data_IF_781346578785
#
_entry.id   IF_781346578785
#
_cell.length_a   1.000
_cell.length_b   1.000
_cell.length_c   1.000
_cell.angle_alpha   90.00
_cell.angle_beta   90.00
_cell.angle_gamma   90.00
#
_symmetry.space_group_name_H-M   'P 1'
#
loop_
_entity.id
_entity.type
_entity.pdbx_description
1 polymer ?
#
# COMPACT_ATOMS: atom_id res chain seq x y z
N UNK A 1 -4.58 -7.69 14.72
CA UNK A 1 -3.79 -6.81 14.32
C UNK A 1 -2.85 -6.62 13.79
N UNK A 2 -2.14 -6.77 12.66
CA UNK A 2 -0.34 -7.20 12.44
C UNK A 2 -0.31 -5.65 13.38
N UNK A 3 1.21 -5.58 14.17
CA UNK A 3 1.32 -4.04 14.50
C UNK A 3 3.12 -4.34 13.37
N UNK A 4 3.41 -3.14 12.64
CA UNK A 4 4.36 -2.33 12.18
C UNK A 4 5.33 -1.91 13.05
N UNK A 5 6.92 -1.91 12.87
CA UNK A 5 7.48 -0.74 13.72
C UNK A 5 7.96 0.15 12.92
N UNK A 6 7.46 0.44 11.33
CA UNK A 6 7.64 1.59 10.96
C UNK A 6 6.33 1.86 9.20
N UNK A 7 6.35 3.03 9.20
CA UNK A 7 5.33 3.59 7.82
C UNK A 7 6.36 3.82 6.79
N UNK A 8 7.08 2.77 6.58
CA UNK A 8 7.87 2.71 4.89
C UNK A 8 8.72 3.82 5.08
N UNK A 9 9.02 4.31 4.38
CA UNK A 9 9.94 5.71 3.46
C UNK A 9 9.72 6.53 4.09
N UNK A 10 8.23 6.92 4.73
CA UNK A 10 7.38 8.01 5.16
C UNK A 10 7.09 8.22 6.84
N UNK A 11 8.32 6.95 7.66
CA UNK A 11 8.41 6.83 8.93
C UNK A 11 8.53 8.03 9.57
N UNK A 12 9.64 9.36 8.92
CA UNK A 12 9.64 10.55 9.64
C UNK A 12 8.75 11.48 9.89
N UNK A 13 8.23 11.72 8.68
CA UNK A 13 6.72 12.56 8.11
C UNK A 13 5.40 11.84 9.58
N UNK A 14 5.50 10.61 9.44
CA UNK A 14 4.41 9.92 10.02
C UNK A 14 4.78 9.99 11.54
N UNK A 15 5.91 9.95 12.11
CA UNK A 15 5.94 10.38 13.50
C UNK A 15 5.61 11.73 13.69
N UNK A 16 6.18 12.62 12.95
CA UNK A 16 5.95 13.93 13.01
C UNK A 16 4.76 14.60 13.12
N UNK A 17 3.47 13.88 12.09
CA UNK A 17 2.81 13.87 12.27
C UNK A 17 1.80 14.03 13.14
N UNK A 18 2.26 12.07 13.54
CA UNK A 18 1.35 12.16 14.98
C UNK A 18 1.51 12.95 16.36
N UNK A 19 2.64 13.16 16.42
CA UNK A 19 2.92 13.83 17.27
C UNK A 19 2.07 15.45 17.32
N UNK A 20 2.24 15.80 15.84
CA UNK A 20 1.74 17.08 15.92
C UNK A 20 0.38 17.26 16.09
N UNK A 21 -0.48 15.92 15.95
CA UNK A 21 -2.34 15.80 16.04
C UNK A 21 -2.24 15.95 17.44
N UNK A 22 -1.42 14.99 18.15
CA UNK A 22 -1.29 14.77 19.98
C UNK A 22 -1.37 16.39 20.18
N UNK A 23 -0.53 17.01 19.85
CA UNK A 23 -0.12 18.48 20.54
C UNK A 23 -1.05 19.74 20.02
N UNK A 24 -2.15 19.37 19.16
CA UNK A 24 -2.64 20.34 18.57
C UNK A 24 -4.37 19.64 18.59
N UNK A 25 -5.01 18.49 19.18
CA UNK A 25 -6.04 18.19 19.60
C UNK A 25 -5.73 17.33 20.94
N UNK A 26 -7.48 16.90 21.16
CA UNK A 26 -7.79 16.47 22.13
C UNK A 26 -7.28 14.22 22.13
N UNK A 27 -6.73 14.38 20.73
CA UNK A 27 -6.49 12.61 20.41
C UNK A 27 -4.89 12.18 21.57
N UNK A 28 -5.27 11.08 21.67
CA UNK A 28 -4.28 10.35 22.77
C UNK A 28 -3.08 10.20 21.58
N UNK A 29 -2.01 10.54 21.53
CA UNK A 29 -0.62 10.07 20.98
C UNK A 29 -0.09 8.41 20.73
N UNK A 30 -1.23 7.74 22.08
CA UNK A 30 -0.74 6.02 21.86
C UNK A 30 -1.77 5.62 20.51
N UNK A 31 -2.83 6.30 21.06
CA UNK A 31 -3.95 5.37 19.82
C UNK A 31 -3.81 6.05 19.14
N UNK A 32 -3.20 7.44 18.22
CA UNK A 32 -2.86 7.07 17.15
C UNK A 32 -1.60 6.76 16.67
N UNK A 33 -0.53 6.21 17.12
CA UNK A 33 0.74 5.82 17.17
C UNK A 33 0.00 4.33 16.91
N UNK A 34 -0.57 3.25 17.57
CA UNK A 34 -0.95 2.22 17.67
C UNK A 34 -1.86 2.11 16.71
N UNK A 35 -3.04 3.05 16.05
CA UNK A 35 -3.93 2.62 14.63
C UNK A 35 -2.69 3.47 13.73
N UNK A 36 -1.87 4.25 13.44
CA UNK A 36 -1.33 4.64 12.16
C UNK A 36 0.20 3.07 11.75
N UNK A 37 0.65 2.55 12.75
CA UNK A 37 1.73 1.31 12.86
C UNK A 37 1.20 0.25 12.71
N UNK A 38 -0.86 -0.17 12.45
CA UNK A 38 -1.49 -1.30 12.47
C UNK A 38 -2.45 -1.11 10.83
N UNK A 39 -3.14 -0.28 11.43
CA UNK A 39 -4.52 -0.37 10.13
C UNK A 39 -3.73 0.46 9.37
N UNK A 40 -3.41 1.72 9.77
CA UNK A 40 -2.83 2.77 8.72
C UNK A 40 -2.33 2.33 7.61
N UNK A 41 -0.92 1.09 8.37
CA UNK A 41 -0.03 0.81 7.20
C UNK A 41 -0.93 0.10 6.29
N UNK A 42 -2.14 -0.82 6.89
CA UNK A 42 -2.93 -1.52 5.59
C UNK A 42 -3.42 -0.77 4.70
N UNK A 43 -4.11 0.35 5.46
CA UNK A 43 -5.11 0.98 4.18
C UNK A 43 -3.81 2.08 3.42
N UNK A 44 -3.25 2.36 3.84
CA UNK A 44 -1.90 2.84 2.76
C UNK A 44 -1.87 1.81 1.58
N UNK A 45 -1.32 0.63 2.01
CA UNK A 45 -0.72 -0.33 0.84
C UNK A 45 -2.04 -1.07 0.27
N UNK A 46 -3.39 -1.00 0.62
CA UNK A 46 -4.41 -1.29 0.15
C UNK A 46 -5.11 -0.08 -1.01
N UNK A 47 -5.02 1.24 -0.55
CA UNK A 47 -5.05 2.32 -1.64
C UNK A 47 -3.93 2.18 -2.59
N UNK A 48 -2.30 2.28 -2.27
CA UNK A 48 -1.58 1.42 -3.46
C UNK A 48 -2.29 0.60 -4.34
N UNK A 49 -2.28 -0.29 -3.76
CA UNK A 49 -3.00 -1.72 -5.09
C UNK A 49 -4.17 -1.75 -5.65
N UNK A 50 -5.17 -0.41 -5.17
CA UNK A 50 -6.30 -0.62 -5.82
C UNK A 50 -6.25 -0.67 -7.22
N UNK A 51 -5.53 0.54 -8.01
CA UNK A 51 -5.59 0.40 -9.19
C UNK A 51 -4.70 -0.81 -10.12
N UNK A 52 -3.52 -1.48 -9.37
CA UNK A 52 -2.70 -2.23 -10.05
C UNK A 52 -3.01 -3.37 -10.94
N UNK A 53 -4.03 -4.27 -10.13
CA UNK A 53 -4.31 -5.34 -10.71
C UNK A 53 -5.04 -4.78 -11.91
N UNK A 54 -6.11 -4.05 -11.70
CA UNK A 54 -7.05 -4.09 -12.94
C UNK A 54 -6.01 -3.13 -14.26
N UNK A 55 -5.11 -2.34 -13.93
CA UNK A 55 -4.31 -2.06 -14.89
C UNK A 55 -3.34 -2.89 -15.18
N UNK A 56 -2.42 -4.26 -14.27
CA UNK A 56 -2.18 -5.18 -15.00
C UNK A 56 -3.19 -6.63 -16.34
N UNK A 57 -4.29 -6.34 -15.35
CA UNK A 57 -5.25 -7.00 -16.60
C UNK A 57 -5.46 -6.67 -17.93
N UNK A 58 -5.44 -5.31 -17.74
CA UNK A 58 -5.56 -4.56 -19.01
C UNK A 58 -4.31 -4.75 -19.94
N UNK A 59 -3.11 -4.36 -19.25
CA UNK A 59 -1.85 -4.41 -20.02
C UNK A 59 -1.75 -6.50 -20.63
N UNK A 60 -1.71 -6.92 -19.62
CA UNK A 60 -2.27 -8.75 -20.40
C UNK A 60 -3.08 -8.57 -21.57
N UNK A 61 -4.05 -8.56 -21.37
CA UNK A 61 -5.22 -8.25 -22.32
C UNK A 61 -4.63 -7.70 -23.46
N UNK A 62 -4.11 -6.59 -23.59
CA UNK A 62 -3.49 -5.67 -24.95
C UNK A 62 -2.67 -6.16 -25.49
N UNK A 63 -1.60 -6.31 -24.25
CA UNK A 63 -0.38 -6.10 -25.16
C UNK A 63 0.32 -7.41 -24.29
N UNK A 64 -0.06 -8.37 -23.70
CA UNK A 64 0.30 -10.43 -23.85
C UNK A 64 1.52 -9.71 -22.59
N UNK A 65 1.72 -8.91 -21.84
CA UNK A 65 2.91 -8.62 -20.95
C UNK A 65 2.16 -7.89 -19.83
N UNK A 66 2.91 -7.79 -18.37
CA UNK A 66 2.56 -6.74 -17.83
C UNK A 66 3.47 -5.54 -17.52
N UNK A 67 2.82 -4.31 -17.26
CA UNK A 67 3.33 -3.01 -17.46
C UNK A 67 4.74 -3.20 -17.05
N UNK A 68 5.77 -1.95 -17.89
CA UNK A 68 6.25 -1.35 -17.14
C UNK A 68 6.00 0.10 -16.57
N UNK A 69 6.59 0.01 -14.96
CA UNK A 69 5.65 0.99 -13.90
C UNK A 69 6.67 2.30 -14.06
N UNK A 70 5.94 2.80 -14.64
CA UNK A 70 6.70 4.71 -14.36
C UNK A 70 6.57 5.40 -13.24
N UNK A 71 7.72 5.78 -12.90
CA UNK A 71 8.12 6.74 -11.86
C UNK A 71 6.37 7.77 -11.62
N UNK A 72 5.86 8.34 -12.61
CA UNK A 72 4.40 8.65 -12.41
C UNK A 72 3.50 8.28 -11.86
N UNK A 73 3.97 6.69 -12.41
CA UNK A 73 2.54 5.31 -12.15
C UNK A 73 3.08 5.45 -10.42
N UNK A 74 3.97 4.94 -10.01
CA UNK A 74 4.68 4.64 -8.31
C UNK A 74 3.78 6.26 -7.70
N UNK A 75 4.07 7.25 -8.52
CA UNK A 75 3.83 8.87 -7.45
C UNK A 75 2.13 8.51 -7.51
N UNK A 76 1.56 8.01 -8.41
CA UNK A 76 -0.28 8.17 -8.23
C UNK A 76 -0.71 7.04 -7.43
N UNK A 77 0.07 6.00 -7.35
CA UNK A 77 -0.12 4.81 -6.22
C UNK A 77 -0.21 5.14 -4.86
N UNK A 78 1.36 5.76 -4.90
CA UNK A 78 1.55 6.22 -3.78
C UNK A 78 0.55 7.51 -3.00
N UNK A 79 0.04 8.72 -4.13
CA UNK A 79 -1.08 9.77 -3.84
C UNK A 79 -2.59 9.17 -3.42
N UNK A 80 -3.14 7.58 -3.83
CA UNK A 80 -4.17 7.24 -4.21
C UNK A 80 -4.02 6.32 -2.39
N UNK A 81 -2.90 5.78 -2.11
CA UNK A 81 -2.85 5.57 -0.25
C UNK A 81 -2.72 6.30 0.20
N UNK A 82 -2.23 7.79 0.02
CA UNK A 82 -2.41 8.64 1.14
C UNK A 82 -4.03 9.29 0.85
N UNK A 83 -4.66 9.59 -0.31
CA UNK A 83 -6.12 8.80 -0.01
C UNK A 83 -6.80 8.55 0.63
N UNK A 84 -6.70 7.33 0.31
CA UNK A 84 -7.06 6.02 1.45
C UNK A 84 -7.09 6.18 2.83
N UNK A 85 -5.35 6.59 3.40
CA UNK A 85 -5.10 6.62 4.77
C UNK A 85 -6.10 7.41 5.06
N UNK A 86 -5.82 8.94 4.42
CA UNK A 86 -6.56 9.73 5.55
C UNK A 86 -8.21 9.63 5.50
N UNK A 87 -8.95 9.06 4.30
CA UNK A 87 -10.04 9.17 4.83
C UNK A 87 -10.87 7.99 5.52
N UNK A 88 -9.39 7.26 6.16
CA UNK A 88 -9.56 6.20 7.35
C UNK A 88 -9.63 6.75 8.36
N UNK A 89 -8.08 7.70 8.49
CA UNK A 89 -7.85 8.05 9.66
C UNK A 89 -9.33 8.97 10.08
N UNK A 90 -9.92 10.19 9.38
CA UNK A 90 -10.76 10.91 9.60
C UNK A 90 -12.33 10.25 10.17
N UNK A 91 -12.31 9.05 9.12
CA UNK A 91 -13.13 8.36 9.66
C UNK A 91 -13.00 7.66 11.11
N UNK A 92 -12.19 7.27 11.47
CA UNK A 92 -11.84 6.54 12.82
C UNK A 92 -11.85 7.26 13.98
N UNK A 93 -11.05 8.70 14.24
CA UNK A 93 -10.56 9.74 14.73
C UNK A 93 -12.04 10.93 15.19
N UNK A 94 -12.60 11.16 13.79
CA UNK A 94 -13.32 12.65 13.73
C UNK A 94 -14.78 12.34 12.53
N UNK A 95 -15.12 11.31 12.31
CA UNK A 95 -16.42 11.07 11.97
C UNK A 95 -17.50 12.09 12.21
N UNK A 96 -18.02 12.22 13.19
CA UNK A 96 -18.97 12.91 14.07
C UNK A 96 -18.62 14.29 14.65
N UNK A 97 -16.85 14.48 14.08
CA UNK A 97 -16.76 16.20 15.05
C UNK A 97 -16.22 17.12 13.69
N UNK A 98 -17.39 17.89 13.32
CA UNK A 98 -16.68 18.95 12.23
C UNK A 98 -15.61 19.37 12.21
N UNK A 99 -14.79 20.39 13.30
CA UNK A 99 -14.17 20.86 13.64
C UNK A 99 -13.29 19.88 13.38
N UNK A 100 -12.95 19.19 14.25
CA UNK A 100 -11.81 18.15 14.22
C UNK A 100 -11.63 17.54 12.98
N UNK A 101 -12.40 17.53 12.26
CA UNK A 101 -11.99 16.79 10.87
C UNK A 101 -11.56 17.51 10.27
N UNK A 102 -12.01 19.11 10.18
CA UNK A 102 -11.50 20.02 9.02
C UNK A 102 -10.03 20.13 9.76
N UNK A 103 -9.68 20.37 10.91
CA UNK A 103 -8.69 20.55 11.53
C UNK A 103 -7.73 18.92 10.96
N UNK A 104 -7.94 18.38 11.28
CA UNK A 104 -6.82 16.88 10.46
C UNK A 104 -6.82 16.50 9.34
N UNK A 105 -7.95 17.05 8.72
CA UNK A 105 -7.45 16.99 7.01
C UNK A 105 -6.81 17.99 6.57
N UNK A 106 -6.38 19.35 7.22
CA UNK A 106 -5.47 20.23 6.90
C UNK A 106 -4.06 19.64 7.30
N UNK A 107 -3.91 19.19 8.50
CA UNK A 107 -2.26 18.98 9.10
C UNK A 107 -2.21 17.82 8.25
N UNK A 108 -2.89 16.70 7.74
CA UNK A 108 -2.81 15.32 6.45
C UNK A 108 -1.80 16.09 5.70
N UNK A 109 -3.22 17.09 4.92
CA UNK A 109 -2.11 17.20 3.40
C UNK A 109 -1.55 17.72 3.79
N UNK A 110 -1.14 18.94 4.46
CA UNK A 110 0.10 19.89 4.94
C UNK A 110 1.31 18.83 4.82
N UNK A 111 1.16 17.89 5.74
CA UNK A 111 2.29 16.73 6.19
C UNK A 111 2.90 15.98 4.88
N UNK A 112 1.80 15.50 4.26
CA UNK A 112 2.04 14.35 3.27
C UNK A 112 2.33 14.78 1.78
N UNK A 113 1.64 16.08 1.73
CA UNK A 113 2.19 16.75 0.32
C UNK A 113 3.57 16.52 0.15
N UNK A 114 3.94 17.33 1.22
CA UNK A 114 6.01 17.33 0.99
C UNK A 114 6.68 16.13 1.01
N UNK A 115 5.68 15.30 1.92
CA UNK A 115 6.47 13.67 1.87
C UNK A 115 7.01 13.03 0.38
N UNK A 116 5.80 13.17 -0.30
CA UNK A 116 6.10 12.94 -1.60
C UNK A 116 7.45 13.44 -2.41
N UNK A 117 7.13 14.47 -2.16
CA UNK A 117 8.42 15.08 -2.93
C UNK A 117 9.84 15.16 -2.41
N UNK A 118 10.38 14.57 -1.35
CA UNK A 118 11.25 14.04 -0.74
C UNK A 118 11.64 13.23 -0.83
N UNK A 119 10.71 12.32 -1.09
CA UNK A 119 11.21 10.71 -1.41
C UNK A 119 11.19 10.24 -3.26
N UNK A 120 10.74 11.13 -3.88
CA UNK A 120 10.93 11.54 -5.72
C UNK A 120 12.10 10.39 -6.00
N UNK A 121 13.85 10.52 -5.46
CA UNK A 121 14.49 9.58 -5.62
C UNK A 121 14.25 7.98 -5.51
N UNK A 122 13.57 7.83 -4.25
CA UNK A 122 13.47 6.53 -4.08
C UNK A 122 12.29 5.87 -4.81
N UNK A 123 11.13 6.86 -4.63
CA UNK A 123 9.59 6.08 -5.77
C UNK A 123 10.39 6.00 -7.19
N UNK A 124 11.31 6.28 -7.80
CA UNK A 124 11.81 5.98 -9.34
C UNK A 124 12.04 4.99 -9.19
N UNK A 125 13.12 4.24 -8.48
CA UNK A 125 13.85 2.93 -8.03
C UNK A 125 12.87 2.39 -7.67
N UNK A 126 11.76 2.67 -6.62
CA UNK A 126 10.39 1.57 -6.57
C UNK A 126 10.04 1.04 -8.00
N UNK A 127 9.87 1.81 -8.82
CA UNK A 127 8.89 1.85 -10.26
C UNK A 127 9.92 0.85 -11.10
N UNK A 128 11.31 0.93 -11.34
CA UNK A 128 12.13 0.06 -11.70
C UNK A 128 12.13 -1.32 -11.02
N UNK A 129 12.16 -1.36 -9.79
CA UNK A 129 12.08 -2.71 -9.11
C UNK A 129 10.42 -3.57 -9.88
N UNK A 130 9.24 -2.87 -9.72
CA UNK A 130 7.91 -3.13 -9.58
C UNK A 130 8.16 -3.60 -11.36
N UNK A 131 9.10 -3.02 -12.32
CA UNK A 131 8.72 -3.46 -13.42
C UNK A 131 10.29 -4.18 -13.81
N UNK A 132 10.95 -4.42 -13.00
CA UNK A 132 12.24 -6.13 -13.15
C UNK A 132 11.40 -7.08 -12.77
N UNK A 133 10.37 -6.92 -11.82
CA UNK A 133 9.72 -7.81 -11.04
C UNK A 133 8.47 -8.67 -11.86
N UNK A 134 8.00 -7.30 -13.07
CA UNK A 134 6.71 -7.44 -13.59
C UNK A 134 7.18 -8.59 -15.10
N UNK A 135 8.42 -8.16 -15.73
CA UNK A 135 9.53 -8.60 -16.39
C UNK A 135 9.54 -10.27 -16.37
N UNK A 136 9.91 -10.23 -14.91
CA UNK A 136 10.55 -11.55 -14.10
C UNK A 136 9.24 -12.58 -14.10
N UNK A 137 8.02 -12.09 -14.18
CA UNK A 137 6.56 -12.77 -13.91
C UNK A 137 6.87 -13.13 -15.25
N UNK A 138 6.36 -12.67 -16.18
CA UNK A 138 6.40 -12.67 -17.83
C UNK A 138 7.07 -13.78 -17.98
N UNK A 139 8.57 -13.53 -17.78
CA UNK A 139 9.58 -14.74 -18.58
C UNK A 139 9.15 -16.31 -17.69
N UNK A 140 8.63 -16.12 -16.39
CA UNK A 140 8.06 -17.30 -15.27
C UNK A 140 7.05 -17.93 -15.91
N UNK A 141 6.21 -17.40 -16.54
CA UNK A 141 5.10 -17.73 -17.31
C UNK A 141 3.72 -17.49 -16.52
N UNK A 142 3.68 -16.84 -15.59
CA UNK A 142 2.70 -16.24 -14.53
C UNK A 142 3.69 -15.59 -13.49
N UNK A 143 2.07 -15.05 -12.43
CA UNK A 143 2.10 -14.71 -10.93
C UNK A 143 2.76 -15.30 -10.05
N UNK A 144 3.60 -14.46 -9.44
CA UNK A 144 4.61 -15.63 -8.34
C UNK A 144 3.30 -15.35 -6.75
N UNK A 145 2.57 -15.91 -6.35
CA UNK A 145 2.71 -15.95 -4.99
C UNK A 145 2.94 -15.31 -4.30
N UNK A 146 2.05 -14.38 -3.29
CA UNK A 146 2.95 -13.14 -2.76
C UNK A 146 3.71 -13.24 -2.04
N UNK A 147 3.78 -14.55 -1.37
CA UNK A 147 5.26 -14.56 -0.13
C UNK A 147 6.14 -14.39 -1.28
N UNK A 148 6.21 -15.13 -2.33
CA UNK A 148 7.43 -15.58 -3.04
C UNK A 148 7.65 -14.57 -3.98
N UNK A 149 6.52 -13.54 -4.47
CA UNK A 149 6.85 -11.82 -4.68
C UNK A 149 7.67 -10.91 -4.02
N UNK A 150 7.10 -11.33 -2.56
CA UNK A 150 7.73 -9.87 -1.82
C UNK A 150 8.86 -10.34 -1.59
N UNK A 151 9.22 -12.01 -1.51
CA UNK A 151 11.01 -12.39 -0.99
C UNK A 151 11.98 -11.89 -2.22
N UNK A 152 11.20 -12.04 -3.54
CA UNK A 152 11.94 -11.51 -5.16
C UNK A 152 12.28 -10.11 -4.35
N UNK A 153 11.08 -9.33 -4.05
CA UNK A 153 10.85 -7.94 -4.51
C UNK A 153 12.05 -7.75 -3.33
N UNK A 154 12.28 -8.27 -1.77
CA UNK A 154 13.32 -7.84 -1.01
C UNK A 154 14.61 -8.12 -1.63
N UNK A 155 14.94 -8.74 -2.10
CA UNK A 155 15.93 -8.93 -2.78
C UNK A 155 16.62 -8.14 -3.86
N UNK A 156 15.88 -7.67 -4.96
CA UNK A 156 15.68 -6.64 -5.41
C UNK A 156 16.07 -5.33 -4.93
N UNK A 157 15.42 -4.82 -4.01
CA UNK A 157 15.51 -3.41 -2.95
C UNK A 157 16.77 -3.61 -2.23
N UNK A 158 17.33 -5.10 -1.84
CA UNK A 158 18.55 -5.08 -1.21
C UNK A 158 19.86 -4.65 -2.39
N UNK A 159 19.97 -5.55 -3.54
CA UNK A 159 20.57 -5.23 -4.64
C UNK A 159 20.35 -3.24 -4.97
N UNK A 160 19.50 -2.92 -4.87
CA UNK A 160 19.21 -1.27 -4.96
C UNK A 160 19.53 -0.94 -4.13
N UNK A 161 19.59 -1.00 -2.76
CA UNK A 161 20.35 0.12 -1.86
C UNK A 161 21.90 0.13 -1.84
N UNK A 162 22.63 -1.24 -2.29
CA UNK A 162 23.91 -1.04 -2.33
C UNK A 162 24.34 -0.06 -2.99
N UNK A 163 23.38 0.16 -4.01
CA UNK A 163 23.52 1.32 -5.66
C UNK A 163 23.57 2.42 -4.73
N UNK A 164 22.85 2.37 -3.89
CA UNK A 164 22.00 4.02 -3.73
C UNK A 164 22.15 4.51 -2.21
N UNK A 165 23.59 4.84 -1.84
CA UNK A 165 24.11 4.95 -0.10
C UNK A 165 23.18 6.30 0.16
N UNK A 166 23.03 7.30 -0.13
CA UNK A 166 22.14 8.19 -0.49
C UNK A 166 20.58 7.91 0.02
N UNK A 167 20.19 6.95 -0.42
CA UNK A 167 18.80 7.10 0.24
C UNK A 167 18.76 5.17 1.59
N UNK A 168 20.18 5.28 2.09
CA UNK A 168 20.29 3.87 3.16
C UNK A 168 18.64 4.35 4.18
N UNK A 169 18.63 5.50 4.55
CA UNK A 169 17.12 5.48 5.86
C UNK A 169 16.61 4.63 4.78
N UNK A 170 16.04 5.30 3.89
CA UNK A 170 14.46 5.18 2.71
C UNK A 170 14.31 3.74 2.45
N UNK A 171 15.28 3.03 2.11
CA UNK A 171 15.67 1.65 1.66
C UNK A 171 15.51 0.59 3.21
N UNK A 172 15.77 1.31 4.44
CA UNK A 172 16.06 0.74 5.55
C UNK A 172 14.65 0.18 6.38
N UNK A 173 13.73 1.52 6.28
CA UNK A 173 12.90 1.65 6.78
C UNK A 173 11.91 0.55 5.61
N UNK A 174 11.80 0.71 4.38
CA UNK A 174 10.82 -0.15 3.42
C UNK A 174 11.45 -1.53 3.62
N UNK A 175 12.31 -2.16 3.94
CA UNK A 175 13.02 -3.29 4.00
C UNK A 175 12.78 -4.13 5.30
N UNK A 176 12.73 -3.16 6.20
CA UNK A 176 11.87 -3.75 7.88
C UNK A 176 10.23 -3.91 7.29
N UNK A 177 9.58 -3.24 6.97
CA UNK A 177 7.77 -3.01 6.47
C UNK A 177 7.94 -4.52 5.51
N UNK A 178 8.61 -4.68 4.91
CA UNK A 178 8.30 -5.24 3.78
C UNK A 178 8.62 -7.05 4.23
N UNK A 179 9.66 -6.99 5.40
CA UNK A 179 10.52 -7.74 6.44
C UNK A 179 8.67 -8.41 6.85
N UNK A 180 8.29 -7.49 7.82
CA UNK A 180 7.24 -7.71 8.53
C UNK A 180 5.98 -8.02 7.86
N UNK A 181 5.79 -7.40 7.04
CA UNK A 181 4.63 -8.36 5.48
C UNK A 181 5.05 -9.40 5.59
N UNK A 182 5.79 -9.90 5.03
CA UNK A 182 6.26 -11.38 4.55
C UNK A 182 6.29 -12.08 5.85
N UNK A 183 6.52 -11.61 7.39
CA UNK A 183 6.26 -12.84 8.48
C UNK A 183 4.53 -12.87 8.68
N UNK A 184 3.88 -11.65 8.16
CA UNK A 184 2.76 -11.73 8.54
C UNK A 184 2.12 -12.72 7.62
N UNK A 185 2.00 -12.44 6.00
CA UNK A 185 2.09 -13.27 5.33
C UNK A 185 1.91 -14.95 5.77
N UNK A 186 3.28 -15.16 6.18
CA UNK A 186 3.64 -16.22 6.65
C UNK A 186 2.53 -17.01 7.77
N UNK A 187 2.50 -16.37 8.88
CA UNK A 187 2.08 -16.57 9.99
C UNK A 187 0.19 -16.65 9.54
N UNK A 188 -0.27 -16.10 8.18
CA UNK A 188 -1.75 -16.24 7.96
C UNK A 188 -1.86 -17.57 6.99
N UNK A 189 -0.81 -17.76 6.20
CA UNK A 189 -0.80 -18.73 5.61
C UNK A 189 -0.93 -20.89 6.73
N UNK A 190 -0.34 -20.15 7.54
CA UNK A 190 -0.10 -21.13 8.54
C UNK A 190 -1.57 -21.28 9.44
N UNK A 191 -2.58 -20.34 9.54
CA UNK A 191 -3.65 -20.64 10.21
C UNK A 191 -4.58 -20.30 9.36
N UNK A 192 -4.72 -20.14 8.50
CA UNK A 192 -6.06 -19.76 7.01
C UNK A 192 -5.54 -20.69 5.99
N UNK A 193 -6.34 -22.01 5.83
CA UNK A 193 -6.00 -22.67 4.51
C UNK A 193 -6.93 -21.83 3.32
N UNK A 194 -6.48 -20.80 3.59
CA UNK A 194 -7.20 -19.51 3.05
C UNK A 194 -5.59 -18.57 1.46
N UNK A 195 -6.37 -18.93 0.39
CA UNK A 195 -5.45 -18.39 -0.60
C UNK A 195 -5.39 -16.49 -0.38
N UNK A 196 -4.53 -15.63 -0.27
CA UNK A 196 -4.68 -14.20 -0.07
C UNK A 196 -4.67 -13.52 -1.61
N UNK A 197 -5.83 -12.79 -2.11
CA UNK A 197 -5.83 -12.33 -3.28
C UNK A 197 -5.91 -13.53 -4.70
N UNK A 198 -7.44 -14.14 -4.86
CA UNK A 198 -8.08 -13.87 -5.74
C UNK A 198 -8.32 -12.93 -6.32
N UNK A 199 -7.75 -12.47 -7.74
CA UNK A 199 -8.25 -11.28 -8.79
C UNK A 199 -9.77 -11.68 -9.10
N UNK A 200 -10.78 -10.88 -9.04
CA UNK A 200 -12.23 -10.89 -8.74
C UNK A 200 -12.07 -11.29 -9.81
N UNK A 201 -12.70 -13.11 -10.17
CA UNK A 201 -13.62 -13.36 -11.13
C UNK A 201 -14.42 -12.98 -11.61
N UNK A 202 -14.37 -11.25 -13.01
CA UNK A 202 -15.58 -10.62 -13.13
C UNK A 202 -16.41 -11.81 -14.32
N UNK A 203 -16.74 -12.72 -14.03
CA UNK A 203 -18.38 -13.71 -14.47
C UNK A 203 -19.39 -12.99 -13.36
N UNK A 204 -20.52 -12.17 -13.81
CA UNK A 204 -21.43 -11.50 -13.48
C UNK A 204 -22.22 -13.01 -13.86
N UNK A 205 -22.52 -13.68 -12.50
CA UNK A 205 -23.82 -14.52 -12.74
C UNK A 205 -24.60 -14.12 -12.91
N UNK A 206 -25.50 -14.51 -13.86
CA UNK A 206 -26.62 -14.25 -14.10
C UNK A 206 -27.37 -14.52 -13.85
N UNK A 207 -28.12 -14.39 -12.40
CA UNK A 207 -29.20 -14.80 -11.87
C UNK A 207 -30.41 -14.97 -13.02
N UNK A 208 -30.98 -16.12 -13.27
CA UNK A 208 -32.21 -16.41 -13.95
C UNK A 208 -33.11 -16.23 -13.24
N UNK A 209 -33.51 -15.41 -13.04
CA UNK A 209 -34.69 -15.04 -12.60
C UNK A 209 -36.27 -15.91 -13.27
N UNK A 210 -36.49 -17.42 -12.64
CA UNK A 210 -37.69 -17.84 -12.71
C UNK A 210 -38.96 -16.58 -12.89
N UNK A 211 -39.56 -16.66 -13.59
CA UNK A 211 -40.98 -16.04 -13.57
C UNK A 211 -42.02 -16.72 -13.17
N UNK A 212 -42.64 -16.96 -12.45
CA UNK A 212 -44.09 -17.60 -11.80
C UNK A 212 -44.69 -17.39 -12.88
N UNK A 213 -45.26 -17.99 -13.77
CA UNK A 213 -46.46 -18.01 -14.39
C UNK A 213 -47.70 -18.56 -13.44
N UNK A 214 -48.46 -17.67 -13.57
CA UNK A 214 -49.75 -17.55 -13.12
C UNK A 214 -51.05 -18.18 -14.23
N UNK A 215 -51.57 -19.43 -13.13
CA UNK A 215 -52.86 -20.28 -13.54
C UNK A 215 -53.78 -20.07 -13.05
#
# INVERSE_FOLDING_TARGET
>A
MPGFSTFSIYEKEMRAFVIKVAETTSLEHDKLTAWFYSEGVMQFRSGQAADYYPYINENLKKFGHRPLISKQHSMGQTLTGFITLKSAFINQFAKDQLELKEQLESLFTHTFYNAIESHLPYIAIQSEISSELSAYQDKKGGPLEPAEALKLSIKMFEEKRLANPQLEEDFKNQLILMNEFLDYLSKQAASSGQQFFKPGDNNPVHTTSEQPTLK
#
